data_IF_763518514768
#
_entry.id   IF_763518514768
#
_cell.length_a   1.000
_cell.length_b   1.000
_cell.length_c   1.000
_cell.angle_alpha   90.00
_cell.angle_beta   90.00
_cell.angle_gamma   90.00
#
_symmetry.space_group_name_H-M   'P 1'
#
loop_
_entity.id
_entity.type
_entity.pdbx_description
1 polymer ?
#
# COMPACT_ATOMS: atom_id res chain seq x y z
N UNK A 1 -46.47 -22.28 -53.24
CA UNK A 1 -48.11 -21.92 -53.51
C UNK A 1 -48.60 -22.52 -52.43
N UNK A 2 -49.35 -21.65 -51.80
CA UNK A 2 -49.91 -21.61 -50.41
C UNK A 2 -50.19 -23.16 -49.82
N UNK A 3 -50.31 -23.38 -48.51
CA UNK A 3 -50.90 -23.89 -47.71
C UNK A 3 -51.16 -23.65 -46.40
N UNK A 4 -52.16 -23.03 -45.73
CA UNK A 4 -52.55 -22.70 -45.28
C UNK A 4 -53.02 -24.13 -44.41
N UNK A 5 -52.85 -24.24 -42.65
CA UNK A 5 -53.11 -25.38 -41.81
C UNK A 5 -53.38 -24.38 -40.38
N UNK A 6 -54.96 -24.97 -40.25
CA UNK A 6 -55.48 -24.21 -39.29
C UNK A 6 -54.73 -24.99 -37.68
N UNK A 7 -54.82 -24.57 -36.66
CA UNK A 7 -54.60 -24.86 -35.52
C UNK A 7 -55.02 -24.39 -34.19
N UNK A 8 -56.51 -24.03 -33.52
CA UNK A 8 -56.55 -23.45 -32.67
C UNK A 8 -57.03 -24.61 -31.10
N UNK A 9 -56.42 -23.96 -29.88
CA UNK A 9 -56.90 -23.92 -28.81
C UNK A 9 -55.65 -23.65 -27.46
N UNK A 10 -55.83 -22.26 -26.79
CA UNK A 10 -56.37 -21.90 -25.99
C UNK A 10 -55.69 -22.51 -24.75
N UNK A 11 -56.06 -21.25 -23.81
CA UNK A 11 -55.40 -20.72 -22.47
C UNK A 11 -53.91 -21.23 -21.69
N UNK A 12 -53.80 -19.31 -21.96
CA UNK A 12 -52.76 -19.41 -20.72
C UNK A 12 -53.07 -18.12 -20.08
N UNK A 13 -53.77 -17.96 -18.86
CA UNK A 13 -53.97 -17.24 -18.10
C UNK A 13 -52.70 -15.89 -18.11
N UNK A 14 -53.30 -14.64 -18.39
CA UNK A 14 -52.35 -13.49 -17.89
C UNK A 14 -52.40 -13.51 -16.04
N UNK A 15 -51.19 -13.64 -15.87
CA UNK A 15 -50.64 -13.16 -14.58
C UNK A 15 -50.13 -12.01 -14.10
N UNK A 16 -50.45 -10.84 -13.55
CA UNK A 16 -49.77 -10.03 -13.37
C UNK A 16 -48.28 -9.66 -13.05
N UNK A 17 -47.65 -9.35 -12.88
CA UNK A 17 -46.25 -9.63 -11.95
C UNK A 17 -47.07 -8.28 -10.53
N UNK A 18 -46.92 -9.38 -9.23
CA UNK A 18 -46.92 -8.73 -8.09
C UNK A 18 -45.94 -7.71 -7.87
N UNK A 19 -46.46 -6.41 -7.83
CA UNK A 19 -45.40 -5.28 -7.19
C UNK A 19 -45.03 -5.45 -5.75
N UNK A 20 -43.88 -6.28 -6.09
CA UNK A 20 -43.05 -6.28 -4.58
C UNK A 20 -42.01 -5.27 -4.53
N UNK A 21 -42.63 -4.60 -3.55
CA UNK A 21 -41.92 -3.39 -2.63
C UNK A 21 -40.34 -3.38 -2.45
N UNK A 22 -39.61 -3.60 -3.44
CA UNK A 22 -38.45 -3.43 -2.82
C UNK A 22 -38.15 -1.60 -2.11
N UNK A 23 -38.17 -2.17 -1.06
CA UNK A 23 -37.73 -0.85 -0.17
C UNK A 23 -36.47 -0.80 -0.10
N UNK A 24 -35.74 -1.15 -1.08
CA UNK A 24 -33.99 -0.73 -0.89
C UNK A 24 -34.02 0.70 -0.81
N UNK A 25 -33.63 0.95 0.55
CA UNK A 25 -33.55 2.34 1.15
C UNK A 25 -31.90 2.74 0.37
N UNK A 26 -32.10 3.09 -0.90
CA UNK A 26 -30.66 4.03 -1.47
C UNK A 26 -30.91 4.95 -0.89
N UNK A 27 -29.75 5.31 -0.16
CA UNK A 27 -29.94 6.31 0.52
C UNK A 27 -28.80 7.12 0.20
N UNK A 28 -29.83 8.56 -0.62
CA UNK A 28 -28.92 9.45 -1.16
C UNK A 28 -28.14 9.90 -0.91
N UNK A 29 -27.98 10.25 0.74
CA UNK A 29 -27.15 10.71 1.29
C UNK A 29 -25.55 10.62 0.79
N UNK A 30 -25.33 8.93 -0.05
CA UNK A 30 -24.09 8.54 0.20
C UNK A 30 -23.26 9.30 -1.09
N UNK A 31 -24.50 10.06 -2.01
CA UNK A 31 -23.40 10.49 -3.11
C UNK A 31 -23.34 12.15 -2.89
N UNK A 32 -23.56 12.70 -1.85
CA UNK A 32 -23.15 13.71 -1.26
C UNK A 32 -22.08 14.08 -0.17
N UNK A 33 -21.77 12.65 0.20
CA UNK A 33 -20.49 12.25 1.17
C UNK A 33 -19.45 13.05 1.05
N UNK A 34 -18.67 13.95 1.07
CA UNK A 34 -17.04 14.03 0.90
C UNK A 34 -16.05 12.67 1.31
N UNK A 35 -15.76 12.72 0.00
CA UNK A 35 -14.64 10.92 -0.01
C UNK A 35 -13.71 11.57 1.63
N UNK A 36 -13.76 9.96 2.33
CA UNK A 36 -12.64 10.54 3.53
C UNK A 36 -10.79 10.50 2.87
N UNK A 37 -10.45 11.01 2.88
CA UNK A 37 -8.54 11.32 2.64
C UNK A 37 -7.94 10.34 3.57
N UNK A 38 -7.27 9.11 2.04
CA UNK A 38 -6.08 8.34 2.53
C UNK A 38 -5.01 8.19 1.57
N UNK A 39 -3.97 8.59 2.44
CA UNK A 39 -2.59 8.52 1.72
C UNK A 39 -2.11 7.30 1.56
N UNK A 40 -0.99 7.26 0.29
CA UNK A 40 -0.19 5.57 -0.09
C UNK A 40 0.79 6.46 -0.61
N UNK A 41 1.49 5.30 0.32
CA UNK A 41 3.39 5.73 0.03
C UNK A 41 4.09 4.19 -0.77
N UNK A 42 4.03 4.36 -1.92
CA UNK A 42 4.51 3.93 -2.97
C UNK A 42 6.23 3.82 -3.17
N UNK A 43 6.61 2.64 -3.44
CA UNK A 43 8.08 2.63 -3.90
C UNK A 43 8.63 0.88 -3.92
N UNK A 44 9.79 0.89 -4.44
CA UNK A 44 10.54 -0.30 -4.54
C UNK A 44 11.37 -0.54 -3.07
N UNK A 45 11.13 -1.59 -2.63
CA UNK A 45 11.89 -2.49 -1.63
C UNK A 45 13.40 -1.42 -1.44
N UNK A 46 13.53 -0.86 0.02
CA UNK A 46 14.72 -0.42 0.41
C UNK A 46 14.89 1.54 -0.48
N UNK A 47 13.54 2.29 -0.78
CA UNK A 47 13.95 3.14 -0.75
C UNK A 47 12.91 4.30 -0.05
N UNK A 48 12.92 3.63 1.16
CA UNK A 48 12.40 4.50 2.51
C UNK A 48 10.89 4.97 2.73
N UNK A 49 10.48 4.16 1.89
CA UNK A 49 8.69 4.49 2.39
C UNK A 49 8.45 4.17 3.51
N UNK A 50 8.96 3.12 4.55
CA UNK A 50 8.17 3.66 6.01
C UNK A 50 8.86 4.32 6.44
N UNK A 51 10.35 4.79 6.16
CA UNK A 51 10.52 6.23 7.07
C UNK A 51 9.41 7.52 6.59
N UNK A 52 9.58 7.40 5.44
CA UNK A 52 8.37 8.68 4.91
C UNK A 52 7.38 8.70 5.63
N UNK A 53 6.57 7.32 5.84
CA UNK A 53 5.39 6.98 6.44
C UNK A 53 5.49 7.44 7.81
N UNK A 54 6.51 7.29 8.77
CA UNK A 54 6.41 6.93 9.73
C UNK A 54 6.47 9.12 10.27
N UNK A 55 7.78 9.53 9.28
CA UNK A 55 7.84 11.08 9.38
C UNK A 55 6.61 12.05 9.28
N UNK A 56 5.88 11.55 7.92
CA UNK A 56 4.81 12.46 7.73
C UNK A 56 3.57 11.93 9.28
N UNK A 57 3.93 11.11 9.80
CA UNK A 57 2.91 10.38 10.86
C UNK A 57 3.55 11.14 12.46
N UNK A 58 4.57 11.84 12.21
CA UNK A 58 4.90 12.98 12.98
C UNK A 58 4.43 14.40 12.66
N UNK A 59 3.95 14.37 11.41
CA UNK A 59 3.46 16.02 10.96
C UNK A 59 1.71 15.96 11.39
N UNK A 60 1.45 14.59 10.64
CA UNK A 60 0.09 15.17 10.71
C UNK A 60 -0.71 13.87 11.70
N UNK A 61 -1.57 13.77 12.55
CA UNK A 61 -2.25 12.73 13.28
C UNK A 61 -2.57 11.97 12.71
N UNK A 62 -1.84 11.16 12.37
CA UNK A 62 -1.78 9.60 11.56
C UNK A 62 -1.62 8.50 11.64
N UNK A 63 -1.78 7.54 11.03
CA UNK A 63 -1.70 5.60 11.76
C UNK A 63 -1.16 4.69 9.95
N UNK A 64 -0.84 3.77 10.46
CA UNK A 64 0.20 3.15 9.16
C UNK A 64 -0.27 2.24 8.95
N UNK A 65 -0.97 2.09 7.58
CA UNK A 65 -1.50 0.74 7.23
C UNK A 65 -0.31 -0.12 6.42
N UNK A 66 0.11 -1.62 7.04
CA UNK A 66 1.19 -1.98 6.21
C UNK A 66 0.80 -2.67 5.05
N UNK A 67 1.49 -2.53 3.58
CA UNK A 67 0.95 -3.34 2.48
C UNK A 67 2.11 -3.92 1.81
N UNK A 68 2.73 -4.27 2.37
CA UNK A 68 4.13 -5.20 1.96
C UNK A 68 3.22 -7.04 2.76
N UNK A 69 2.98 -7.74 1.58
CA UNK A 69 2.63 -8.85 1.59
C UNK A 69 3.67 -10.21 2.96
N UNK A 70 4.95 -9.51 2.96
CA UNK A 70 5.40 -10.71 3.52
C UNK A 70 5.70 -9.74 5.35
N UNK A 71 5.71 -8.35 5.33
CA UNK A 71 5.38 -8.25 6.75
C UNK A 71 3.79 -8.16 7.41
N UNK A 72 3.24 -8.51 6.95
CA UNK A 72 1.72 -8.87 7.38
C UNK A 72 2.32 -10.24 8.12
N UNK A 73 2.87 -11.11 8.35
CA UNK A 73 3.23 -12.31 8.97
C UNK A 73 3.98 -11.44 10.12
N UNK A 74 3.64 -12.50 11.48
CA UNK A 74 4.87 -12.34 12.46
C UNK A 74 5.90 -13.32 11.91
N UNK A 75 7.09 -12.75 13.33
CA UNK A 75 8.20 -13.03 13.18
C UNK A 75 9.38 -12.92 11.89
N UNK A 76 10.32 -13.50 11.65
CA UNK A 76 11.32 -13.00 10.73
C UNK A 76 11.27 -11.89 10.57
N UNK A 77 11.45 -10.55 11.07
CA UNK A 77 11.77 -8.84 11.60
C UNK A 77 12.82 -8.98 10.83
N UNK A 78 14.14 -9.45 11.23
CA UNK A 78 15.09 -8.72 10.24
C UNK A 78 14.75 -9.11 9.07
N UNK A 79 14.97 -10.62 8.30
CA UNK A 79 14.89 -11.31 7.54
C UNK A 79 13.74 -10.40 6.41
N UNK A 80 12.52 -9.84 6.81
CA UNK A 80 11.30 -9.32 6.24
C UNK A 80 11.81 -7.70 6.20
N UNK A 81 12.64 -7.01 7.07
CA UNK A 81 13.22 -5.62 7.22
C UNK A 81 11.48 -5.11 7.71
N UNK A 82 11.08 -5.34 8.61
CA UNK A 82 10.43 -4.75 9.63
C UNK A 82 10.71 -3.51 10.48
N UNK A 83 10.13 -2.74 10.48
CA UNK A 83 10.22 -1.53 11.27
C UNK A 83 10.63 -1.58 13.08
N UNK A 84 10.97 -1.43 13.63
CA UNK A 84 11.59 -1.96 14.93
C UNK A 84 10.96 -1.45 15.69
N UNK A 85 10.60 -1.28 17.21
CA UNK A 85 9.33 -0.17 17.72
C UNK A 85 10.06 1.06 18.19
N UNK A 86 11.68 0.91 17.83
CA UNK A 86 12.19 2.10 18.01
C UNK A 86 12.33 3.36 16.81
N UNK A 87 12.41 2.55 15.68
CA UNK A 87 11.86 3.46 14.48
C UNK A 87 10.32 3.73 14.31
N UNK A 88 9.64 3.02 14.39
CA UNK A 88 8.08 3.36 14.87
C UNK A 88 7.47 4.79 15.42
N UNK A 89 8.91 4.75 16.55
CA UNK A 89 8.60 6.17 17.67
C UNK A 89 7.43 6.28 18.01
N UNK A 90 6.61 5.10 18.67
CA UNK A 90 5.05 5.33 19.12
C UNK A 90 3.80 5.03 18.21
N UNK A 91 4.43 5.25 16.70
CA UNK A 91 3.17 5.42 15.86
C UNK A 91 2.35 4.11 15.76
N UNK A 92 1.02 4.13 15.55
CA UNK A 92 0.49 2.68 15.39
C UNK A 92 0.13 2.27 14.11
N UNK A 93 1.28 1.30 13.79
CA UNK A 93 0.86 0.26 12.66
C UNK A 93 0.15 -1.07 12.68
N UNK A 94 -0.85 -1.20 11.59
CA UNK A 94 -1.94 -2.03 11.21
C UNK A 94 -1.14 -2.82 10.44
N UNK A 95 -1.76 -3.96 10.26
CA UNK A 95 -1.40 -5.28 9.34
C UNK A 95 0.27 -5.68 9.09
N UNK A 96 1.10 -5.28 10.15
CA UNK A 96 2.22 -5.78 10.63
C UNK A 96 2.50 -6.44 11.69
N UNK A 97 3.06 -7.99 11.42
CA UNK A 97 3.07 -9.06 12.31
C UNK A 97 1.69 -9.15 12.75
N UNK A 98 0.67 -9.34 11.91
CA UNK A 98 -0.86 -9.50 12.38
C UNK A 98 -0.99 -11.01 11.74
N UNK A 99 -0.48 -11.54 11.25
CA UNK A 99 -0.90 -12.81 10.78
C UNK A 99 -0.14 -13.88 10.62
N UNK A 100 -0.42 -15.07 11.23
CA UNK A 100 -0.12 -16.44 11.42
C UNK A 100 0.61 -16.79 10.11
N UNK A 101 1.92 -17.20 10.17
CA UNK A 101 3.07 -17.37 9.74
C UNK A 101 2.85 -18.15 8.54
N UNK A 102 2.31 -19.55 9.05
CA UNK A 102 1.98 -20.46 8.63
C UNK A 102 0.36 -20.26 7.40
N UNK A 103 -0.47 -19.61 7.66
CA UNK A 103 -1.84 -18.97 6.95
C UNK A 103 -1.41 -18.47 6.01
N UNK A 104 -2.62 -18.53 4.82
CA UNK A 104 -2.54 -17.25 3.18
C UNK A 104 -2.95 -16.40 3.87
N UNK A 105 -2.59 -15.36 3.01
CA UNK A 105 -3.02 -14.12 2.91
C UNK A 105 -3.05 -13.78 1.69
N UNK A 106 -4.45 -13.53 1.22
CA UNK A 106 -4.56 -13.38 -0.07
C UNK A 106 -4.76 -11.37 -0.65
N UNK A 107 -4.69 -10.57 -1.88
CA UNK A 107 -5.04 -9.57 -1.89
C UNK A 107 -6.33 -9.42 -1.73
N UNK A 108 -7.29 -10.19 -1.88
CA UNK A 108 -9.17 -10.54 -0.97
C UNK A 108 -8.94 -9.87 0.57
N UNK A 109 -8.39 -10.65 1.17
CA UNK A 109 -8.11 -10.60 2.64
C UNK A 109 -7.15 -9.37 2.70
N UNK A 110 -6.53 -9.01 2.25
CA UNK A 110 -5.10 -7.66 2.39
C UNK A 110 -6.59 -6.65 2.11
N UNK A 111 -7.60 -6.12 1.18
CA UNK A 111 -8.19 -5.59 1.11
C UNK A 111 -9.63 -5.18 2.06
N UNK A 112 -10.06 -6.29 2.17
CA UNK A 112 -10.99 -6.17 3.83
C UNK A 112 -10.39 -5.63 5.30
N UNK A 113 -8.83 -5.99 5.39
CA UNK A 113 -8.36 -6.18 6.75
C UNK A 113 -7.51 -4.76 6.33
N UNK A 114 -7.76 -4.15 5.21
CA UNK A 114 -6.95 -2.53 5.23
C UNK A 114 -8.01 -1.62 5.17
N UNK A 115 -9.58 -2.12 4.63
CA UNK A 115 -10.58 -1.43 4.70
C UNK A 115 -11.02 -0.78 6.07
N UNK A 116 -10.91 -2.05 7.20
CA UNK A 116 -11.40 -1.83 8.48
C UNK A 116 -10.37 -1.05 8.97
N UNK A 117 -9.30 -1.25 8.68
CA UNK A 117 -8.03 -0.95 9.51
C UNK A 117 -8.31 0.66 9.13
N UNK A 118 -8.30 1.52 7.83
CA UNK A 118 -8.33 2.60 7.71
C UNK A 118 -9.95 3.44 8.12
N UNK A 119 -10.72 2.34 8.09
CA UNK A 119 -12.15 2.97 9.09
C UNK A 119 -12.19 3.26 10.65
N UNK A 120 -11.01 2.93 11.30
CA UNK A 120 -11.24 2.46 12.60
C UNK A 120 -9.81 3.82 12.57
N UNK A 121 -9.48 4.05 11.66
CA UNK A 121 -8.26 5.24 12.04
C UNK A 121 -8.71 6.34 11.77
N UNK A 122 -9.69 6.15 10.69
CA UNK A 122 -10.54 7.51 10.15
C UNK A 122 -11.88 8.11 11.36
N UNK A 123 -12.41 6.82 12.01
CA UNK A 123 -13.35 7.43 13.26
C UNK A 123 -12.82 7.73 14.28
N UNK A 124 -11.16 7.78 14.25
CA UNK A 124 -10.37 8.36 15.56
C UNK A 124 -9.65 9.54 14.67
N UNK A 125 -10.41 10.01 14.21
CA UNK A 125 -10.43 11.84 13.76
C UNK A 125 -8.84 11.37 12.96
N UNK A 126 -8.05 10.48 12.67
CA UNK A 126 -6.52 10.20 11.97
C UNK A 126 -6.29 9.88 10.53
N UNK A 127 -5.38 10.27 10.14
CA UNK A 127 -5.17 10.45 8.47
C UNK A 127 -4.54 8.97 8.74
N UNK A 128 -5.02 7.77 7.48
CA UNK A 128 -4.85 6.71 7.15
C UNK A 128 -4.12 6.56 6.09
N UNK A 129 -2.32 6.33 6.55
CA UNK A 129 -1.33 6.17 5.42
C UNK A 129 -0.95 4.80 5.60
N UNK A 130 -1.17 4.23 4.22
CA UNK A 130 -0.84 3.32 3.56
C UNK A 130 0.71 2.94 3.34
N UNK A 131 1.68 2.01 3.37
CA UNK A 131 2.98 2.29 3.20
C UNK A 131 2.97 0.48 3.13
N UNK A 132 4.01 0.83 1.31
CA UNK A 132 4.44 -1.01 1.66
C UNK A 132 5.14 -1.01 0.23
N UNK A 133 5.70 -2.37 -0.06
CA UNK A 133 6.22 -2.96 -1.83
C UNK A 133 4.96 -3.63 -2.55
N UNK A 134 4.20 -4.26 -1.95
CA UNK A 134 3.66 -5.07 -2.95
C UNK A 134 1.66 -4.16 -3.48
N UNK A 135 2.44 -3.88 -4.50
CA UNK A 135 1.82 -3.01 -5.70
C UNK A 135 -0.01 -3.63 -6.24
N UNK A 136 0.38 -5.21 -5.86
CA UNK A 136 -0.87 -5.94 -5.87
C UNK A 136 -1.59 -5.98 -5.14
N UNK A 137 -1.47 -5.35 -3.75
CA UNK A 137 -2.45 -4.86 -2.72
C UNK A 137 -3.14 -3.76 -2.55
N UNK A 138 -2.36 -2.52 -3.61
CA UNK A 138 -2.13 -1.29 -3.66
C UNK A 138 -3.67 -1.27 -4.68
N UNK A 139 -3.30 -2.45 -5.81
CA UNK A 139 -3.96 -2.20 -7.15
C UNK A 139 -5.65 -2.93 -6.30
N UNK A 140 -5.52 -4.12 -5.93
CA UNK A 140 -6.52 -4.55 -5.41
C UNK A 140 -7.33 -3.32 -4.19
N UNK A 141 -6.91 -3.42 -3.29
CA UNK A 141 -7.45 -1.97 -2.81
C UNK A 141 -8.47 -0.68 -3.38
N UNK A 142 -7.39 -0.35 -4.53
CA UNK A 142 -7.99 1.07 -5.12
C UNK A 142 -8.54 0.50 -6.17
N UNK A 143 -8.37 -0.01 -6.96
CA UNK A 143 -9.20 -0.94 -8.12
C UNK A 143 -10.19 -2.00 -8.16
N UNK A 144 -10.22 -2.97 -7.35
CA UNK A 144 -10.70 -3.86 -7.48
C UNK A 144 -11.89 -3.87 -6.96
N UNK A 145 -11.62 -3.03 -5.09
CA UNK A 145 -12.68 -2.65 -4.43
C UNK A 145 -13.60 -1.73 -4.58
N UNK A 146 -14.88 -2.05 -5.13
CA UNK A 146 -15.97 -1.16 -6.01
C UNK A 146 -16.30 0.04 -5.01
N UNK A 147 -16.34 -0.64 -3.27
CA UNK A 147 -16.92 0.37 -2.13
C UNK A 147 -15.39 1.55 -2.28
N UNK A 148 -14.34 0.82 -1.85
CA UNK A 148 -13.15 1.92 -1.27
C UNK A 148 -13.38 3.34 -2.54
N UNK A 149 -13.32 3.01 -3.96
CA UNK A 149 -13.71 4.21 -5.34
C UNK A 149 -14.94 5.35 -4.32
N UNK A 150 -16.20 4.75 -3.83
CA UNK A 150 -16.86 5.42 -3.19
C UNK A 150 -16.35 6.38 -2.19
N UNK A 151 -15.68 5.57 -1.12
CA UNK A 151 -15.78 6.39 0.26
C UNK A 151 -14.38 6.94 0.19
N UNK A 152 -13.52 6.52 -0.54
CA UNK A 152 -11.76 7.24 -0.49
C UNK A 152 -11.30 7.84 -1.55
N UNK A 153 -10.78 8.76 -1.02
CA UNK A 153 -9.75 9.31 -2.20
C UNK A 153 -8.63 9.53 -1.51
N UNK A 154 -7.97 8.84 -2.82
CA UNK A 154 -6.70 8.42 -2.48
C UNK A 154 -5.20 9.70 -3.10
N UNK A 155 -4.24 9.70 -2.01
CA UNK A 155 -3.25 10.84 -2.47
C UNK A 155 -1.93 9.32 -2.47
N UNK A 156 -1.39 9.83 -4.01
CA UNK A 156 0.11 8.89 -3.74
C UNK A 156 0.99 9.64 -4.14
N UNK A 157 1.99 8.93 -3.24
CA UNK A 157 3.42 9.63 -3.14
C UNK A 157 4.47 8.06 -3.09
N UNK A 158 4.79 8.79 -4.87
CA UNK A 158 6.21 7.46 -5.02
C UNK A 158 7.46 8.17 -5.00
N UNK A 159 8.09 7.18 -3.73
CA UNK A 159 9.54 7.34 -3.50
C UNK A 159 10.05 6.62 -4.49
N UNK A 160 11.12 7.49 -5.29
CA UNK A 160 11.77 6.70 -6.38
C UNK A 160 13.29 6.97 -6.38
N UNK A 161 14.09 6.11 -6.37
CA UNK A 161 15.47 5.99 -6.55
C UNK A 161 16.17 5.23 -7.66
N UNK A 162 17.57 6.07 -8.52
CA UNK A 162 17.78 5.79 -9.41
C UNK A 162 18.55 4.21 -9.22
N UNK A 163 18.20 3.46 -10.04
CA UNK A 163 18.49 1.66 -10.11
C UNK A 163 19.98 1.64 -9.50
N UNK A 164 20.75 2.05 -9.99
CA UNK A 164 22.18 1.49 -9.39
C UNK A 164 21.93 1.72 -8.21
N UNK A 165 22.03 2.89 -7.69
CA UNK A 165 22.18 3.41 -6.77
C UNK A 165 21.31 2.58 -5.71
N UNK A 166 19.94 2.18 -5.84
CA UNK A 166 19.42 1.56 -4.93
C UNK A 166 19.40 -0.26 -5.08
N UNK A 167 20.12 -0.39 -5.98
CA UNK A 167 21.00 -2.55 -6.11
C UNK A 167 22.31 -2.19 -5.23
N UNK A 168 23.19 -1.30 -5.55
CA UNK A 168 23.67 -0.86 -4.48
C UNK A 168 23.47 -0.84 -3.20
N UNK A 169 22.50 -0.16 -2.70
CA UNK A 169 22.18 -0.13 -1.55
C UNK A 169 21.46 -1.35 -0.75
N UNK A 170 20.63 -1.68 -1.38
CA UNK A 170 19.68 -3.46 -1.28
C UNK A 170 21.03 -4.12 -1.30
N UNK A 171 21.61 -4.41 -2.03
CA UNK A 171 22.61 -5.50 -2.14
C UNK A 171 23.53 -5.31 -0.72
N UNK A 172 23.80 -3.79 -0.29
CA UNK A 172 24.57 -3.91 1.19
C UNK A 172 23.86 -3.80 2.22
N UNK A 173 22.30 -3.46 2.11
CA UNK A 173 21.78 -3.83 3.12
C UNK A 173 21.41 -5.39 3.56
N UNK A 174 21.50 -6.18 2.79
CA UNK A 174 21.67 -8.17 2.94
C UNK A 174 22.43 -8.26 3.73
N UNK A 175 24.04 -7.42 3.75
CA UNK A 175 24.95 -7.84 4.37
C UNK A 175 25.08 -7.25 5.93
N UNK A 176 24.05 -5.99 6.01
CA UNK A 176 23.99 -5.69 7.42
C UNK A 176 22.92 -6.21 8.10
N UNK A 177 21.77 -6.97 7.33
CA UNK A 177 21.04 -7.70 8.18
C UNK A 177 21.67 -8.74 8.49
N UNK A 178 22.37 -10.21 7.75
CA UNK A 178 23.23 -11.52 7.90
C UNK A 178 24.05 -10.70 8.98
N UNK A 179 24.65 -9.47 9.03
CA UNK A 179 25.21 -9.38 10.33
C UNK A 179 23.94 -8.93 11.44
N UNK A 180 22.72 -8.44 11.55
CA UNK A 180 21.63 -8.69 12.64
C UNK A 180 21.22 -9.87 12.46
N UNK A 181 21.35 -10.74 12.40
CA UNK A 181 20.84 -12.22 12.63
C UNK A 181 19.66 -13.09 11.59
N UNK A 182 19.97 -12.55 10.27
CA UNK A 182 18.88 -13.01 9.19
C UNK A 182 19.00 -14.38 9.45
N UNK A 183 20.43 -14.99 9.34
CA UNK A 183 20.37 -16.00 9.83
C UNK A 183 19.96 -17.43 10.84
N UNK A 184 20.08 -16.68 11.73
CA UNK A 184 19.45 -17.21 13.22
C UNK A 184 18.19 -16.77 12.95
N UNK A 185 17.66 -16.09 12.47
CA UNK A 185 16.24 -16.06 12.53
C UNK A 185 15.37 -17.20 11.09
N UNK A 186 15.90 -17.33 10.13
CA UNK A 186 15.81 -18.29 9.34
C UNK A 186 16.06 -19.88 9.68
N UNK A 187 16.86 -19.92 10.50
CA UNK A 187 17.50 -20.84 11.39
C UNK A 187 16.45 -21.37 12.15
N UNK A 188 15.75 -20.94 12.57
CA UNK A 188 14.81 -21.30 13.89
C UNK A 188 13.22 -21.56 12.90
N UNK A 189 12.93 -21.24 11.85
CA UNK A 189 11.88 -21.79 11.29
C UNK A 189 12.07 -22.89 10.13
N UNK A 190 13.52 -23.09 9.98
CA UNK A 190 13.71 -24.39 9.22
C UNK A 190 13.30 -25.41 9.24
N UNK A 191 12.59 -25.81 8.19
CA UNK A 191 11.96 -27.06 8.02
C UNK A 191 12.63 -27.90 6.71
N UNK A 192 13.11 -29.09 6.53
CA UNK A 192 13.75 -29.90 5.80
C UNK A 192 13.16 -29.97 4.93
N UNK A 193 11.75 -30.14 4.91
CA UNK A 193 10.83 -31.31 3.72
C UNK A 193 9.78 -29.57 3.61
N UNK A 194 10.41 -28.68 4.01
CA UNK A 194 9.64 -26.93 3.65
C UNK A 194 9.21 -26.99 2.44
N UNK A 195 7.78 -27.01 2.47
CA UNK A 195 6.95 -25.97 1.06
C UNK A 195 7.74 -24.43 1.24
N UNK A 196 8.24 -23.33 0.19
CA UNK A 196 8.29 -22.37 0.62
C UNK A 196 7.29 -21.41 -0.41
N UNK A 197 6.36 -22.41 -1.18
CA UNK A 197 5.32 -21.46 -1.75
C UNK A 197 4.10 -20.46 -1.09
N UNK A 198 4.40 -20.98 0.50
CA UNK A 198 3.08 -20.84 1.30
C UNK A 198 3.74 -19.52 2.38
N UNK A 199 2.62 -18.64 2.80
CA UNK A 199 2.72 -17.94 3.65
C UNK A 199 4.00 -17.26 4.22
N UNK A 200 4.81 -17.08 5.16
CA UNK A 200 6.35 -16.56 5.82
C UNK A 200 7.25 -16.54 4.69
N UNK A 201 7.46 -18.01 4.72
CA UNK A 201 8.35 -19.25 3.91
C UNK A 201 8.83 -18.58 2.79
N UNK A 202 7.86 -18.18 2.06
CA UNK A 202 8.45 -16.93 0.66
C UNK A 202 9.18 -15.87 1.13
N UNK A 203 9.51 -15.50 1.46
CA UNK A 203 10.45 -14.44 2.18
C UNK A 203 11.80 -14.64 1.36
N UNK A 204 12.22 -13.59 0.64
CA UNK A 204 13.77 -13.75 -0.44
C UNK A 204 14.88 -13.81 1.32
N UNK A 205 15.39 -14.79 1.29
CA UNK A 205 16.76 -15.72 2.47
C UNK A 205 15.84 -16.84 2.57
N UNK A 206 14.51 -17.40 2.83
CA UNK A 206 14.08 -18.49 3.73
C UNK A 206 14.67 -19.55 2.24
N UNK A 207 14.09 -19.71 0.80
CA UNK A 207 14.37 -20.70 0.18
C UNK A 207 16.17 -20.79 0.15
N UNK A 208 16.63 -19.41 -0.29
CA UNK A 208 18.15 -19.40 -0.37
C UNK A 208 18.80 -19.78 0.82
N UNK A 209 18.57 -20.12 1.84
CA UNK A 209 19.50 -20.96 3.37
C UNK A 209 19.11 -22.17 2.85
N UNK A 210 18.11 -22.35 2.46
CA UNK A 210 17.54 -23.96 2.79
C UNK A 210 18.89 -25.15 2.57
N UNK A 211 19.51 -25.13 1.60
CA UNK A 211 20.53 -25.76 0.99
C UNK A 211 22.12 -25.50 2.52
N UNK A 212 22.38 -24.40 2.52
CA UNK A 212 23.10 -24.26 3.92
C UNK A 212 22.46 -24.70 5.09
N UNK A 213 21.20 -24.58 5.64
CA UNK A 213 21.27 -25.03 6.74
C UNK A 213 20.70 -26.56 7.11
N UNK A 214 20.14 -27.10 6.06
CA UNK A 214 20.24 -28.53 5.81
C UNK A 214 21.87 -29.29 5.68
N UNK A 215 22.61 -28.62 5.06
CA UNK A 215 24.04 -29.18 5.65
C UNK A 215 24.78 -28.75 6.33
N UNK A 216 24.36 -27.97 6.96
CA UNK A 216 24.35 -27.32 8.89
C UNK A 216 23.60 -28.91 9.60
N UNK A 217 22.58 -28.76 9.17
CA UNK A 217 21.96 -29.96 9.96
C UNK A 217 22.63 -31.43 10.01
N UNK A 218 23.44 -31.91 8.58
CA UNK A 218 24.10 -32.79 8.32
C UNK A 218 24.79 -33.19 8.66
N UNK A 219 25.52 -31.91 9.51
CA UNK A 219 27.21 -32.14 10.20
C UNK A 219 28.37 -31.79 8.89
N UNK A 220 28.12 -31.00 8.20
CA UNK A 220 29.10 -31.23 7.03
C UNK A 220 30.36 -30.30 7.28
N UNK A 221 31.63 -29.83 6.62
CA UNK A 221 32.67 -29.58 6.66
C UNK A 221 32.48 -28.07 6.92
N UNK A 222 33.15 -27.50 7.72
CA UNK A 222 32.84 -25.80 7.41
C UNK A 222 33.26 -25.03 6.18
N UNK A 223 34.65 -25.61 5.86
CA UNK A 223 34.79 -25.09 4.85
C UNK A 223 33.78 -25.34 3.76
N UNK A 224 32.82 -26.45 3.83
CA UNK A 224 31.52 -26.24 2.75
C UNK A 224 30.56 -25.90 3.38
N UNK A 225 29.90 -25.59 4.69
CA UNK A 225 29.02 -24.63 5.06
C UNK A 225 29.84 -22.97 4.70
N UNK A 226 30.68 -22.46 4.64
CA UNK A 226 31.10 -21.20 4.23
C UNK A 226 30.89 -21.10 2.75
N UNK A 227 31.32 -21.88 1.88
CA UNK A 227 31.01 -21.90 0.56
C UNK A 227 29.26 -21.45 0.51
N UNK A 228 28.96 -22.22 1.20
CA UNK A 228 27.54 -22.82 0.54
C UNK A 228 26.87 -21.44 1.41
N UNK A 229 27.26 -20.61 2.32
CA UNK A 229 26.48 -19.51 3.17
C UNK A 229 27.41 -18.41 2.41
N UNK A 230 27.91 -18.31 1.42
CA UNK A 230 28.41 -16.97 0.86
C UNK A 230 27.49 -17.14 -0.86
N UNK A 231 27.42 -18.60 -0.81
CA UNK A 231 26.29 -18.52 -2.25
C UNK A 231 24.97 -17.93 -1.78
N UNK A 232 24.33 -18.57 -0.91
CA UNK A 232 23.40 -18.42 -0.29
C UNK A 232 22.98 -16.67 -0.32
N UNK A 233 23.76 -16.52 0.69
CA UNK A 233 24.10 -14.63 0.38
C UNK A 233 24.39 -13.75 -0.89
N UNK A 234 25.20 -14.75 -2.13
CA UNK A 234 25.05 -13.68 -3.16
C UNK A 234 23.64 -13.67 -3.77
N UNK A 235 22.61 -14.97 -3.95
CA UNK A 235 21.50 -15.24 -4.42
C UNK A 235 20.12 -14.35 -3.68
N UNK A 236 20.85 -14.12 -2.29
CA UNK A 236 19.86 -13.18 -1.85
C UNK A 236 19.99 -11.56 -1.88
N UNK A 237 20.83 -11.56 -2.73
CA UNK A 237 21.27 -9.80 -3.31
C UNK A 237 20.85 -9.92 -4.52
N UNK A 238 21.15 -10.94 -4.73
CA UNK A 238 20.55 -10.99 -6.36
C UNK A 238 18.50 -10.68 -6.43
N UNK A 239 18.19 -11.86 -5.89
CA UNK A 239 16.77 -12.10 -5.45
C UNK A 239 16.06 -10.16 -5.34
N UNK A 240 16.80 -9.86 -4.27
CA UNK A 240 16.09 -8.34 -3.97
C UNK A 240 16.94 -7.36 -5.11
N UNK A 241 17.78 -7.27 -5.51
CA UNK A 241 18.03 -6.61 -6.84
C UNK A 241 17.17 -6.49 -7.66
N UNK A 242 16.31 -8.03 -8.05
CA UNK A 242 15.58 -8.61 -9.04
C UNK A 242 14.31 -8.13 -8.71
N UNK A 243 14.05 -8.14 -6.69
CA UNK A 243 12.31 -7.65 -6.65
C UNK A 243 12.58 -6.28 -6.88
N UNK A 244 13.78 -5.36 -6.76
CA UNK A 244 13.46 -3.69 -6.61
C UNK A 244 13.32 -3.44 -7.90
N UNK A 245 13.83 -3.79 -8.89
CA UNK A 245 13.43 -3.63 -10.60
C UNK A 245 12.15 -4.00 -11.06
N UNK A 246 11.79 -4.92 -10.31
CA UNK A 246 10.32 -5.49 -10.81
C UNK A 246 9.06 -4.82 -9.71
N UNK A 247 9.40 -4.61 -8.83
CA UNK A 247 8.84 -3.11 -8.73
C UNK A 247 9.13 -1.95 -9.06
N UNK A 248 10.09 -1.55 -9.42
CA UNK A 248 10.02 -0.08 -9.73
C UNK A 248 9.43 -0.02 -11.44
N UNK A 249 9.32 -1.40 -12.28
CA UNK A 249 8.95 -1.35 -13.56
C UNK A 249 7.52 -1.40 -13.58
N UNK A 250 7.04 -2.40 -12.04
CA UNK A 250 5.56 -2.21 -12.15
C UNK A 250 5.02 -0.86 -11.69
N UNK A 251 5.85 -0.10 -10.83
CA UNK A 251 4.99 1.28 -10.63
C UNK A 251 4.89 2.29 -11.73
N UNK A 252 6.16 2.52 -12.52
CA UNK A 252 6.30 3.08 -13.63
C UNK A 252 5.23 1.97 -14.85
N UNK A 253 4.77 0.81 -14.91
CA UNK A 253 3.46 1.07 -15.46
C UNK A 253 2.36 1.19 -14.72
N UNK A 254 2.00 1.69 -13.46
CA UNK A 254 0.89 1.63 -12.87
C UNK A 254 0.71 3.50 -13.27
N UNK A 255 1.57 4.30 -13.33
CA UNK A 255 1.97 5.60 -13.50
C UNK A 255 1.26 6.40 -14.55
N UNK A 256 1.56 5.28 -15.45
CA UNK A 256 1.36 5.47 -17.01
C UNK A 256 0.05 5.10 -17.18
N UNK A 257 -0.56 3.99 -16.97
CA UNK A 257 -1.70 2.98 -16.93
C UNK A 257 -2.68 3.38 -16.18
N UNK A 258 -2.66 3.75 -14.95
CA UNK A 258 -4.02 4.41 -14.35
C UNK A 258 -3.52 6.29 -13.72
N UNK A 259 -4.68 6.89 -14.06
CA UNK A 259 -4.32 8.68 -13.81
C UNK A 259 -4.39 8.57 -12.05
N UNK A 260 -3.92 7.68 -11.26
CA UNK A 260 -3.87 7.90 -10.61
C UNK A 260 -3.05 9.23 -9.75
N UNK A 261 -2.42 10.10 -10.66
CA UNK A 261 -1.85 11.46 -10.35
C UNK A 261 -0.94 10.95 -9.39
N UNK A 262 0.05 9.95 -9.72
CA UNK A 262 1.51 9.81 -8.66
C UNK A 262 2.47 10.61 -8.71
N UNK A 263 2.47 11.37 -7.45
CA UNK A 263 3.23 12.67 -7.31
C UNK A 263 4.88 11.83 -6.86
N UNK A 264 5.66 11.57 -7.82
CA UNK A 264 7.02 11.34 -7.70
C UNK A 264 7.91 12.42 -6.85
N UNK A 265 8.50 11.35 -5.92
CA UNK A 265 9.70 11.74 -5.09
C UNK A 265 11.17 11.42 -5.59
N UNK A 266 12.21 12.13 -5.73
CA UNK A 266 13.47 11.24 -6.37
C UNK A 266 14.17 11.63 -4.86
N UNK A 267 14.45 10.19 -4.23
CA UNK A 267 15.32 10.03 -3.21
C UNK A 267 16.69 9.87 -3.03
N UNK A 268 16.86 9.76 -4.99
CA UNK A 268 18.41 9.80 -4.89
C UNK A 268 19.46 10.09 -4.60
N UNK A 269 19.67 11.91 -4.06
CA UNK A 269 20.57 12.54 -4.02
C UNK A 269 20.49 12.33 -2.03
N UNK A 270 19.36 12.11 -1.42
CA UNK A 270 19.71 11.41 -0.03
C UNK A 270 20.30 10.08 0.08
N UNK A 271 20.53 8.90 -0.97
CA UNK A 271 20.87 7.55 -1.19
C UNK A 271 22.80 8.24 -1.23
N UNK A 272 23.23 8.97 -2.02
CA UNK A 272 23.90 9.00 -2.50
C UNK A 272 25.22 10.24 -1.26
N UNK A 273 24.30 10.80 -0.16
CA UNK A 273 24.94 11.11 0.71
C UNK A 273 25.00 10.61 2.04
N UNK A 274 25.81 10.23 3.31
CA UNK A 274 26.58 10.33 4.34
C UNK A 274 26.28 10.65 5.61
N UNK A 275 25.56 9.91 6.51
CA UNK A 275 25.37 10.96 7.71
C UNK A 275 24.60 11.67 7.78
N UNK A 276 24.70 12.92 9.06
CA UNK A 276 23.84 14.12 8.99
C UNK A 276 23.14 15.05 7.35
N UNK A 277 24.71 15.00 6.56
CA UNK A 277 23.82 15.35 5.05
C UNK A 277 22.68 15.41 4.78
N UNK A 278 22.71 13.47 4.59
CA UNK A 278 21.47 12.37 3.93
C UNK A 278 20.05 12.75 4.83
N UNK A 279 19.78 13.05 6.10
CA UNK A 279 19.32 13.71 6.74
C UNK A 279 18.45 15.13 6.22
N UNK A 280 19.35 15.87 5.76
CA UNK A 280 19.20 17.30 5.55
C UNK A 280 18.55 17.18 3.76
N UNK A 281 19.50 16.09 3.68
CA UNK A 281 18.94 16.19 1.74
C UNK A 281 17.49 15.34 1.51
N UNK A 282 17.09 13.79 2.54
CA UNK A 282 15.91 13.58 2.46
C UNK A 282 15.39 14.57 2.92
N UNK A 283 15.09 15.41 4.28
CA UNK A 283 13.98 16.59 4.39
C UNK A 283 13.47 17.34 3.04
N UNK A 284 14.64 17.76 2.43
CA UNK A 284 14.39 18.74 1.21
C UNK A 284 13.71 18.16 0.26
N UNK A 285 14.12 17.16 -0.29
CA UNK A 285 13.99 16.27 -1.31
C UNK A 285 12.67 15.18 -1.50
N UNK A 286 12.37 15.18 -0.04
CA UNK A 286 11.32 13.42 -0.02
C UNK A 286 10.12 14.46 1.11
N UNK A 287 10.83 14.45 2.40
CA UNK A 287 9.71 15.00 3.32
C UNK A 287 8.97 15.95 3.13
N UNK A 288 9.79 17.34 2.91
CA UNK A 288 9.01 18.38 2.91
C UNK A 288 8.14 18.97 1.81
N UNK A 289 8.71 18.34 0.09
CA UNK A 289 7.44 18.05 -0.35
C UNK A 289 6.51 17.29 -0.42
N UNK A 290 6.69 16.52 0.27
CA UNK A 290 5.73 15.14 0.47
C UNK A 290 4.65 15.62 1.58
N UNK A 291 4.90 16.47 2.52
CA UNK A 291 4.22 17.45 3.71
C UNK A 291 3.45 18.46 2.97
N UNK A 292 3.81 18.99 1.79
CA UNK A 292 3.32 20.37 1.44
C UNK A 292 2.05 19.33 0.67
N UNK A 293 2.38 18.25 -0.17
CA UNK A 293 1.21 17.53 -1.07
C UNK A 293 0.32 16.78 0.14
N UNK A 294 0.58 16.59 0.76
CA UNK A 294 -0.38 15.81 1.86
C UNK A 294 -1.53 17.27 2.54
N UNK A 295 -0.74 18.48 3.18
CA UNK A 295 -1.50 19.42 3.61
C UNK A 295 -2.23 20.13 2.97
N UNK A 296 -1.32 20.23 0.84
CA UNK A 296 -3.02 20.73 -0.27
C UNK A 296 -4.23 19.73 0.20
N UNK A 297 -3.64 17.92 -0.10
CA UNK A 297 -4.73 17.18 -0.55
C UNK A 297 -5.67 17.35 0.88
N UNK A 298 -5.02 17.42 2.00
CA UNK A 298 -6.25 17.56 3.12
C UNK A 298 -7.11 18.94 3.30
N UNK A 299 -6.39 20.00 2.61
CA UNK A 299 -7.12 21.21 2.53
C UNK A 299 -8.44 21.40 1.50
N UNK A 300 -7.97 20.82 0.06
CA UNK A 300 -8.70 21.08 -1.11
C UNK A 300 -10.01 20.93 -0.69
N UNK A 301 -10.30 19.81 0.07
CA UNK A 301 -12.02 19.51 -0.16
C UNK A 301 -12.93 20.30 0.93
N UNK A 302 -12.00 21.69 1.87
CA UNK A 302 -12.47 22.43 2.99
C UNK A 302 -12.48 23.86 1.91
N UNK A 303 -11.99 24.06 0.90
CA UNK A 303 -12.27 25.34 -0.23
C UNK A 303 -13.15 24.96 -1.00
N UNK A 304 -14.41 23.82 -0.84
CA UNK A 304 -15.54 24.02 -2.01
C UNK A 304 -16.53 24.25 -0.89
N UNK A 305 -16.86 24.35 0.35
CA UNK A 305 -17.46 25.32 1.15
C UNK A 305 -18.11 26.31 1.05
N UNK A 306 -17.02 27.24 0.96
CA UNK A 306 -16.53 28.49 1.07
C UNK A 306 -17.45 29.60 -0.26
N UNK A 307 -17.88 28.83 -0.98
CA UNK A 307 -17.98 29.83 -2.19
C UNK A 307 -19.10 29.63 -2.78
N UNK A 308 -20.57 28.88 -2.22
CA UNK A 308 -21.41 28.85 -2.75
C UNK A 308 -22.64 28.90 -2.09
N UNK A 309 -22.83 30.00 -1.05
CA UNK A 309 -23.96 30.96 -0.60
C UNK A 309 -23.76 32.27 -0.38
N UNK A 310 -23.89 32.92 -2.02
CA UNK A 310 -24.18 34.74 -2.10
C UNK A 310 -25.39 34.77 -2.47
N UNK A 311 -26.46 34.36 -1.78
CA UNK A 311 -27.65 34.75 -2.51
C UNK A 311 -27.77 36.49 -3.39
N UNK A 312 -28.12 36.58 -4.32
CA UNK A 312 -28.58 37.75 -5.04
C UNK A 312 -29.45 38.60 -4.46
N UNK A 313 -29.78 39.38 -3.22
CA UNK A 313 -30.63 40.30 -2.94
C UNK A 313 -29.80 42.09 -3.02
N UNK A 314 -29.86 42.52 -3.80
CA UNK A 314 -29.71 44.02 -3.96
C UNK A 314 -29.67 44.48 -5.36
N UNK A 315 -31.15 44.83 -6.39
CA UNK A 315 -31.25 45.51 -6.81
C UNK A 315 -32.92 45.89 -6.93
N UNK A 316 -32.58 47.04 -6.02
CA UNK A 316 -34.30 47.60 -6.33
C UNK A 316 -33.68 48.84 -5.50
N UNK A 317 -33.80 49.99 -5.61
CA UNK A 317 -33.71 51.52 -4.96
C UNK A 317 -32.69 52.30 -6.18
N UNK A 318 -33.41 52.76 -7.28
CA UNK A 318 -33.23 53.75 -7.95
C UNK A 318 -34.19 53.90 -8.76
N UNK A 319 -35.83 54.05 -7.95
CA UNK A 319 -36.68 55.36 -8.77
C UNK A 319 -37.35 55.72 -7.29
N UNK A 320 -36.68 56.87 -7.10
CA UNK A 320 -38.05 57.65 -5.86
C UNK A 320 -37.22 59.13 -5.56
N UNK A 321 -37.12 59.77 -6.44
CA UNK A 321 -36.39 61.04 -5.70
C UNK A 321 -36.33 62.39 -6.76
N UNK A 322 -38.02 62.14 -7.14
CA UNK A 322 -38.16 63.56 -7.81
C UNK A 322 -39.30 64.27 -8.01
N UNK A 323 -39.99 64.82 -6.30
CA UNK A 323 -40.91 65.86 -6.30
C UNK A 323 -40.63 66.41 -5.17
N UNK A 324 -40.00 67.43 -5.13
CA UNK A 324 -40.26 68.64 -3.92
C UNK A 324 -38.84 69.39 -3.84
#
# INVERSE_FOLDING_TARGET
MRMALSLTSAAGKQVQPLVGNFQGNFNMEQFFRRKDKVVVVMGATGTGKSRLAIELATRFPSEIVNSDKIQVYEGLDVVTNKVTEEERRGIPHHLLSSIDPKSNFSSRDFTHHASVAIESILARDRLPIIAGGSNSYIEALVNDYAEARFRYEFCFLWVDVSLPILQKFVSDRVDRMVDGGFVEEVRQIFDPEGDYSQGIKRAIGVPELHEYLRAERDGADERVLKILLELAISRIKDNTCRLAFRQLEKIRLLHTKWNWNLRRLDATGAFLTDGENSVDVWEKLVLEPSSRIVDQFLCDGSRRITTGISTPDAVSRAVAAVSR
#
